data_IF_498552418180
#
_entry.id   IF_498552418180
#
_cell.length_a   1.000
_cell.length_b   1.000
_cell.length_c   1.000
_cell.angle_alpha   90.00
_cell.angle_beta   90.00
_cell.angle_gamma   90.00
#
_symmetry.space_group_name_H-M   'P 1'
#
loop_
_entity.id
_entity.type
_entity.pdbx_description
1 polymer ?
#
# COMPACT_ATOMS: atom_id res chain seq x y z
N UNK A 1 -0.36 -4.76 -19.00
CA UNK A 1 -0.51 -4.40 -17.28
C UNK A 1 0.50 -5.96 -16.42
N UNK A 2 1.48 -5.72 -16.01
CA UNK A 2 1.83 -7.08 -14.90
C UNK A 2 1.30 -6.17 -13.38
N UNK A 3 1.66 -7.71 -12.73
CA UNK A 3 0.89 -7.90 -11.37
C UNK A 3 2.10 -8.78 -10.76
N UNK A 4 2.82 -8.11 -9.81
CA UNK A 4 3.61 -9.16 -8.81
C UNK A 4 3.35 -8.98 -7.15
N UNK A 5 3.02 -10.17 -6.79
CA UNK A 5 2.53 -10.67 -5.55
C UNK A 5 3.89 -10.37 -4.42
N UNK A 6 4.22 -9.71 -3.94
CA UNK A 6 5.47 -9.69 -3.39
C UNK A 6 5.39 -10.55 -1.73
N UNK A 7 4.31 -10.08 -1.36
CA UNK A 7 3.67 -11.21 0.07
C UNK A 7 2.11 -11.48 0.15
N UNK A 8 1.41 -12.21 0.94
CA UNK A 8 0.13 -12.69 0.69
C UNK A 8 -0.53 -13.86 -0.17
N UNK A 9 0.56 -14.77 -0.29
CA UNK A 9 0.61 -16.16 -1.68
C UNK A 9 0.50 -17.06 -0.62
N UNK A 10 1.50 -17.37 0.50
CA UNK A 10 2.01 -18.68 1.62
C UNK A 10 1.66 -18.25 3.00
N UNK A 11 1.28 -16.73 3.35
CA UNK A 11 1.03 -16.41 4.58
C UNK A 11 -0.07 -15.41 4.80
N UNK A 12 -0.75 -15.69 5.62
CA UNK A 12 -1.45 -14.82 6.07
C UNK A 12 -1.40 -13.18 6.72
N UNK A 13 -1.45 -12.14 6.19
CA UNK A 13 -0.92 -10.82 6.77
C UNK A 13 -0.19 -10.49 5.92
N UNK A 14 0.38 -9.45 5.95
CA UNK A 14 1.35 -8.38 4.98
C UNK A 14 1.50 -8.06 3.81
N UNK A 15 -0.17 -8.57 2.91
CA UNK A 15 -0.06 -8.06 1.88
C UNK A 15 0.85 -6.67 1.49
N UNK A 16 1.42 -6.96 -0.15
CA UNK A 16 2.00 -6.26 -0.57
C UNK A 16 1.48 -6.79 -2.18
N UNK A 17 1.03 -5.88 -3.27
CA UNK A 17 1.00 -6.35 -4.71
C UNK A 17 1.42 -5.13 -5.41
N UNK A 18 2.07 -5.19 -6.42
CA UNK A 18 2.61 -4.28 -7.34
C UNK A 18 2.09 -4.68 -8.36
N UNK A 19 1.25 -3.27 -8.83
CA UNK A 19 0.50 -3.66 -10.60
C UNK A 19 1.18 -2.65 -11.09
N UNK A 20 1.84 -2.87 -12.37
CA UNK A 20 2.39 -1.78 -13.47
C UNK A 20 1.85 -1.83 -14.60
N UNK A 21 1.78 -0.67 -15.56
CA UNK A 21 1.42 -0.79 -16.86
C UNK A 21 2.25 0.15 -17.80
N UNK A 22 3.40 -0.08 -18.42
CA UNK A 22 3.80 1.65 -19.12
C UNK A 22 4.70 2.03 -18.08
N UNK A 23 4.11 3.02 -17.67
CA UNK A 23 4.79 4.10 -16.71
C UNK A 23 4.24 4.51 -15.54
N UNK A 24 3.37 3.50 -15.44
CA UNK A 24 2.40 3.86 -14.35
C UNK A 24 2.97 2.82 -13.36
N UNK A 25 2.50 2.73 -11.82
CA UNK A 25 3.20 2.11 -11.01
C UNK A 25 2.48 2.26 -9.85
N UNK A 26 1.54 1.11 -9.41
CA UNK A 26 0.58 1.31 -7.80
C UNK A 26 0.93 -0.04 -6.93
N UNK A 27 0.89 0.03 -5.79
CA UNK A 27 0.79 -0.58 -4.77
C UNK A 27 -0.33 -1.10 -4.10
N UNK A 28 -0.47 -1.91 -4.13
CA UNK A 28 -2.15 -2.42 -3.03
C UNK A 28 -1.67 -3.27 -1.91
N UNK A 29 -2.02 -2.22 -1.29
CA UNK A 29 -0.84 -2.61 0.34
C UNK A 29 0.18 -2.42 0.83
N UNK A 30 0.36 -2.29 1.75
CA UNK A 30 2.29 -2.60 2.24
C UNK A 30 2.12 -2.43 3.40
N UNK A 31 1.74 -4.20 4.12
CA UNK A 31 1.55 -4.58 5.40
C UNK A 31 2.69 -5.00 5.94
N UNK A 32 2.45 -4.86 7.12
CA UNK A 32 3.67 -6.03 8.59
C UNK A 32 3.16 -7.76 8.38
N UNK A 33 4.10 -7.96 8.13
CA UNK A 33 4.54 -9.27 8.39
C UNK A 33 3.52 -9.69 9.39
N UNK A 34 2.89 -10.90 9.75
CA UNK A 34 2.46 -11.14 10.93
C UNK A 34 2.90 -13.25 11.65
N UNK A 35 3.65 -13.43 10.73
CA UNK A 35 4.56 -14.16 10.72
C UNK A 35 5.57 -14.09 10.78
N UNK A 36 6.99 -14.52 11.02
CA UNK A 36 8.37 -14.58 10.77
C UNK A 36 8.70 -16.07 10.28
N UNK A 37 9.79 -16.49 9.73
CA UNK A 37 10.38 -17.58 9.41
C UNK A 37 9.94 -18.74 10.25
N UNK A 38 9.41 -19.96 10.23
CA UNK A 38 9.39 -21.04 10.90
C UNK A 38 7.97 -20.90 12.17
N UNK A 39 6.97 -20.36 11.08
CA UNK A 39 5.65 -19.90 12.00
C UNK A 39 5.45 -19.09 12.82
N UNK A 40 6.48 -18.87 13.80
CA UNK A 40 6.51 -17.66 15.22
C UNK A 40 5.84 -16.46 14.99
N UNK A 41 4.91 -15.67 15.48
CA UNK A 41 4.21 -14.45 15.65
C UNK A 41 5.89 -13.65 15.15
N UNK A 42 5.50 -12.36 14.39
CA UNK A 42 6.11 -11.67 14.00
C UNK A 42 6.71 -10.38 14.94
N UNK A 43 8.11 -10.54 15.24
CA UNK A 43 8.00 -9.27 16.68
C UNK A 43 8.69 -8.03 16.21
N UNK A 44 7.80 -7.02 15.46
CA UNK A 44 7.79 -5.37 15.61
C UNK A 44 8.87 -5.03 16.06
N UNK A 45 9.48 -5.36 17.17
CA UNK A 45 10.91 -4.93 17.61
C UNK A 45 11.98 -5.04 17.03
N UNK A 46 12.32 -6.16 16.45
CA UNK A 46 13.34 -6.07 16.02
C UNK A 46 13.53 -5.60 14.44
N UNK A 47 12.43 -4.77 14.16
CA UNK A 47 12.89 -3.99 12.88
C UNK A 47 13.62 -2.68 13.51
N UNK A 48 13.77 -2.19 14.69
CA UNK A 48 14.08 -0.81 15.31
C UNK A 48 15.86 -1.08 15.12
N UNK A 49 16.03 0.37 14.80
CA UNK A 49 17.75 0.62 14.12
C UNK A 49 17.91 0.12 13.21
N UNK A 50 17.17 -0.51 12.54
CA UNK A 50 17.32 -1.31 10.71
C UNK A 50 17.23 -0.06 9.82
N UNK A 51 18.01 0.01 8.85
CA UNK A 51 18.08 0.28 7.91
C UNK A 51 17.41 -0.38 6.59
N UNK A 52 16.38 0.85 5.78
CA UNK A 52 15.93 -0.21 4.56
C UNK A 52 16.39 -0.96 3.75
N UNK A 53 17.91 -1.20 3.33
CA UNK A 53 18.70 -1.89 2.97
C UNK A 53 18.85 -3.50 3.93
N UNK A 54 18.75 -3.28 4.58
CA UNK A 54 18.91 -4.36 5.67
C UNK A 54 17.30 -4.89 5.99
N UNK A 55 16.54 -4.29 5.83
CA UNK A 55 14.91 -4.84 6.10
C UNK A 55 14.58 -5.58 4.78
N UNK A 56 15.36 -5.11 3.67
CA UNK A 56 15.11 -5.73 2.17
C UNK A 56 15.72 -7.01 2.20
N UNK A 57 16.97 -6.82 2.89
CA UNK A 57 17.85 -8.28 2.93
C UNK A 57 16.80 -9.10 3.76
N UNK A 58 16.37 -9.20 4.88
CA UNK A 58 15.55 -9.92 5.71
C UNK A 58 13.90 -9.91 5.37
N UNK A 59 13.92 -9.46 3.96
CA UNK A 59 12.56 -10.04 2.90
C UNK A 59 11.20 -9.12 3.81
N UNK A 60 11.42 -8.11 5.02
CA UNK A 60 10.54 -7.82 5.69
C UNK A 60 9.67 -6.52 4.66
N UNK A 61 10.82 -5.78 4.07
CA UNK A 61 10.58 -5.02 2.82
C UNK A 61 10.76 -5.81 1.42
N UNK A 62 10.55 -5.17 0.21
CA UNK A 62 10.71 -5.74 -1.11
C UNK A 62 11.36 -4.43 -2.04
N UNK A 63 12.79 -4.54 -2.91
CA UNK A 63 13.67 -4.51 -3.52
C UNK A 63 12.57 -3.76 -4.78
N UNK A 64 11.86 -2.73 -4.39
CA UNK A 64 10.90 -2.07 -5.31
C UNK A 64 11.23 -0.09 -5.57
N UNK A 65 12.11 -0.43 -6.83
CA UNK A 65 12.63 1.50 -6.68
C UNK A 65 11.57 2.96 -6.74
N UNK A 66 12.32 3.11 -6.05
CA UNK A 66 11.47 4.40 -6.20
C UNK A 66 10.07 4.42 -4.87
N UNK A 67 10.23 3.68 -4.00
CA UNK A 67 9.56 3.04 -3.14
C UNK A 67 9.74 3.90 -1.72
N UNK A 68 10.60 3.93 -1.38
CA UNK A 68 11.51 4.05 -0.09
C UNK A 68 11.69 5.83 -0.15
N UNK A 69 12.06 6.03 1.19
CA UNK A 69 12.54 7.38 1.72
C UNK A 69 13.85 7.66 1.27
N UNK A 70 14.65 8.68 0.56
CA UNK A 70 15.48 9.05 0.11
C UNK A 70 15.84 8.25 -1.71
N UNK A 71 15.17 7.67 -1.58
CA UNK A 71 14.94 7.96 -3.55
C UNK A 71 14.23 8.51 -4.11
N UNK A 72 14.38 8.68 -5.70
CA UNK A 72 13.35 9.51 -6.20
C UNK A 72 12.19 8.34 -6.63
N UNK A 73 10.70 9.14 -6.32
CA UNK A 73 9.83 8.26 -6.26
C UNK A 73 9.18 7.95 -7.75
N UNK A 74 9.43 6.44 -8.15
CA UNK A 74 8.86 5.95 -8.77
C UNK A 74 7.27 4.96 -8.95
N UNK A 75 6.76 5.01 -7.53
CA UNK A 75 5.76 4.69 -7.46
C UNK A 75 4.37 5.90 -7.57
N UNK A 76 3.69 5.22 -8.53
CA UNK A 76 2.18 6.84 -8.61
C UNK A 76 1.45 7.04 -7.39
N UNK A 77 0.92 5.59 -6.27
CA UNK A 77 -0.18 5.60 -5.27
C UNK A 77 -0.06 4.08 -4.70
N UNK A 78 -0.25 4.49 -3.62
CA UNK A 78 -0.33 3.70 -2.45
C UNK A 78 -2.17 3.16 -2.68
N UNK A 79 -2.36 2.31 -2.67
CA UNK A 79 -4.25 1.77 -2.13
C UNK A 79 -3.78 1.10 -0.84
N UNK A 80 -4.90 1.54 -0.09
CA UNK A 80 -5.01 0.52 1.25
C UNK A 80 -6.64 0.14 1.45
N UNK A 81 -6.68 -1.23 1.51
CA UNK A 81 -7.42 -2.03 1.52
C UNK A 81 -8.63 -1.57 2.80
N UNK A 82 -7.97 -1.80 4.08
CA UNK A 82 -8.19 -1.28 4.70
C UNK A 82 -6.96 -1.54 6.42
N UNK A 83 -7.61 -0.82 7.76
CA UNK A 83 -6.84 -0.19 9.02
C UNK A 83 -6.35 -1.24 9.52
N UNK A 84 -6.16 -2.32 9.19
CA UNK A 84 -5.24 -3.58 10.08
C UNK A 84 -3.78 -3.37 9.99
N UNK A 85 -3.44 -3.78 10.47
CA UNK A 85 -1.64 -3.05 10.22
C UNK A 85 -0.58 -4.35 9.81
N UNK A 86 -1.45 -5.05 9.19
CA UNK A 86 -0.94 -6.26 8.33
C UNK A 86 -1.18 -5.87 6.47
N UNK A 87 -1.76 -4.71 6.56
CA UNK A 87 -2.12 -3.96 5.66
C UNK A 87 -1.25 -2.54 5.42
N UNK A 88 -1.44 -1.95 6.55
CA UNK A 88 -0.36 -0.62 5.87
C UNK A 88 0.52 -0.55 6.94
N UNK A 89 0.67 -1.32 7.82
CA UNK A 89 2.53 -1.09 9.12
C UNK A 89 3.56 -1.04 8.10
N UNK A 90 4.12 -1.33 7.31
CA UNK A 90 4.96 -0.69 6.49
C UNK A 90 5.24 1.00 6.22
N UNK A 91 4.21 1.30 6.28
CA UNK A 91 3.90 2.38 4.95
C UNK A 91 5.25 3.72 5.80
N UNK A 92 5.31 3.76 7.05
CA UNK A 92 6.48 4.57 7.53
C UNK A 92 7.43 4.43 6.76
N UNK A 93 8.09 3.27 6.03
CA UNK A 93 9.21 3.37 5.29
C UNK A 93 9.04 4.27 4.07
N UNK A 94 8.08 4.29 3.41
CA UNK A 94 8.03 4.84 2.11
C UNK A 94 8.10 6.63 1.81
N UNK A 95 8.15 6.73 0.75
CA UNK A 95 8.39 8.03 0.59
C UNK A 95 7.12 8.71 0.49
N UNK A 96 7.26 9.91 1.19
CA UNK A 96 6.00 10.95 1.72
C UNK A 96 5.64 11.30 0.60
N UNK A 97 6.07 11.64 -0.68
CA UNK A 97 5.62 12.26 -1.65
C UNK A 97 4.73 11.20 -2.24
N UNK A 98 4.62 10.08 -1.98
CA UNK A 98 3.22 8.90 -2.82
C UNK A 98 2.34 9.09 -2.01
N UNK A 99 1.24 9.31 -3.14
CA UNK A 99 -0.31 9.78 -2.81
C UNK A 99 -0.54 8.35 -2.02
N UNK A 100 -1.18 8.72 -0.77
CA UNK A 100 -2.00 7.13 -0.40
C UNK A 100 -3.21 7.31 -0.57
N UNK A 101 -3.87 6.68 -1.37
CA UNK A 101 -5.54 6.77 -1.44
C UNK A 101 -6.04 5.43 -0.10
N UNK A 102 -6.88 5.76 0.54
CA UNK A 102 -7.17 5.40 1.48
C UNK A 102 -8.59 6.07 1.96
N UNK A 103 -9.92 4.74 2.63
CA UNK A 103 -11.05 5.04 3.02
C UNK A 103 -10.87 6.33 4.17
N UNK A 104 -12.18 7.24 4.14
CA UNK A 104 -12.10 8.26 5.18
C UNK A 104 -11.93 7.20 6.58
N UNK A 105 -12.82 6.09 6.98
CA UNK A 105 -12.88 5.34 7.68
C UNK A 105 -11.31 5.08 8.25
N UNK A 106 -11.06 4.30 7.65
CA UNK A 106 -9.42 3.61 7.59
C UNK A 106 -8.31 4.75 7.91
N UNK A 107 -8.44 5.39 7.86
CA UNK A 107 -7.76 6.86 7.50
C UNK A 107 -7.71 7.11 9.06
N UNK A 108 -9.06 7.29 9.53
CA UNK A 108 -9.10 7.78 10.68
C UNK A 108 -8.78 7.08 12.32
N UNK A 109 -9.45 5.95 11.78
CA UNK A 109 -8.94 4.61 12.68
C UNK A 109 -7.12 4.98 12.85
N UNK A 110 -6.41 4.75 11.86
CA UNK A 110 -5.10 4.86 11.57
C UNK A 110 -4.54 5.91 12.50
N UNK A 111 -5.22 7.41 12.35
CA UNK A 111 -5.20 8.04 13.59
C UNK A 111 -4.97 8.31 14.75
N UNK A 112 -6.09 7.35 15.10
CA UNK A 112 -6.93 7.18 16.75
C UNK A 112 -5.97 5.69 17.10
N UNK A 113 -5.16 4.63 16.27
CA UNK A 113 -4.63 4.08 16.82
C UNK A 113 -3.38 4.36 17.41
N UNK A 114 -2.62 5.53 16.34
CA UNK A 114 -1.49 6.41 16.54
C UNK A 114 -1.41 7.10 18.14
N UNK A 115 -2.52 7.29 18.70
CA UNK A 115 -2.48 7.94 20.02
C UNK A 115 -2.27 7.34 20.99
N UNK A 116 -2.62 5.78 20.65
CA UNK A 116 -2.55 4.56 21.56
C UNK A 116 -1.06 4.14 20.95
N UNK A 117 -0.34 4.02 20.89
CA UNK A 117 0.87 3.32 20.32
C UNK A 117 2.18 4.42 20.37
N UNK A 118 3.11 3.75 21.01
CA UNK A 118 4.68 4.46 21.39
C UNK A 118 4.73 5.08 19.50
N UNK A 119 5.23 6.53 20.03
CA UNK A 119 5.73 6.89 19.03
C UNK A 119 6.36 6.72 17.89
N UNK A 120 7.23 5.69 17.96
CA UNK A 120 7.89 4.61 17.04
C UNK A 120 7.58 3.86 15.64
N UNK A 121 5.81 3.56 16.39
CA UNK A 121 5.21 3.20 15.65
C UNK A 121 4.09 3.62 15.03
N UNK A 122 4.35 4.94 15.30
CA UNK A 122 3.43 5.77 14.44
C UNK A 122 3.81 5.81 13.08
N UNK A 123 1.89 5.75 12.04
CA UNK A 123 2.52 5.41 10.88
C UNK A 123 1.68 7.21 9.95
N UNK A 124 2.70 8.14 9.39
CA UNK A 124 1.94 9.26 9.18
C UNK A 124 1.38 9.18 7.39
N UNK A 125 0.32 9.13 7.72
CA UNK A 125 -0.35 9.34 6.25
C UNK A 125 0.04 10.77 5.51
N UNK A 126 1.32 10.96 4.75
CA UNK A 126 1.77 12.78 4.68
C UNK A 126 0.83 12.95 3.64
N UNK A 127 0.37 12.27 2.42
CA UNK A 127 -0.79 12.87 1.20
C UNK A 127 -2.06 12.03 1.43
N UNK A 128 -2.41 11.83 2.17
CA UNK A 128 -3.75 10.84 1.97
C UNK A 128 -4.58 11.29 0.96
N UNK A 129 -5.27 10.54 0.45
CA UNK A 129 -6.42 10.98 -1.02
C UNK A 129 -7.32 9.90 -0.61
N UNK A 130 -8.98 10.65 0.37
CA UNK A 130 -9.88 9.48 0.69
C UNK A 130 -10.62 9.63 -0.69
N UNK A 131 -10.74 8.06 -0.67
CA UNK A 131 -11.78 7.47 -1.52
C UNK A 131 -13.12 7.10 -1.01
N UNK A 132 -13.91 7.55 -2.14
CA UNK A 132 -15.65 7.25 -1.88
C UNK A 132 -16.13 6.26 -2.45
N UNK A 133 -16.98 5.64 -2.10
CA UNK A 133 -17.83 4.26 -2.63
C UNK A 133 -17.87 4.53 -3.75
N UNK A 134 -17.57 3.80 -5.05
CA UNK A 134 -18.16 3.59 -6.24
C UNK A 134 -17.73 5.34 -7.11
N UNK A 135 -16.45 6.18 -6.42
CA UNK A 135 -16.38 7.50 -6.92
C UNK A 135 -14.90 7.10 -7.39
N UNK A 136 -14.57 6.89 -8.91
CA UNK A 136 -13.81 6.37 -10.03
C UNK A 136 -12.94 7.63 -9.95
N UNK A 137 -11.32 7.25 -9.76
CA UNK A 137 -10.66 8.21 -10.21
C UNK A 137 -8.75 7.22 -10.80
N UNK A 138 -8.05 8.42 -11.57
CA UNK A 138 -7.30 7.93 -12.06
C UNK A 138 -5.91 8.00 -11.76
N UNK A 139 -5.01 6.87 -12.03
CA UNK A 139 -3.83 6.88 -11.45
C UNK A 139 -2.77 6.98 -12.73
N UNK A 140 -2.44 7.56 -13.60
CA UNK A 140 -1.62 7.51 -14.66
C UNK A 140 -2.58 6.45 -15.70
N UNK A 141 -2.04 5.87 -16.31
CA UNK A 141 -2.62 4.32 -17.15
C UNK A 141 -3.52 3.96 -16.38
N UNK A 142 -3.77 4.02 -14.99
CA UNK A 142 -5.02 3.03 -14.70
C UNK A 142 -6.25 3.99 -14.19
N UNK A 143 -7.64 3.49 -14.54
CA UNK A 143 -8.74 3.70 -13.74
C UNK A 143 -9.34 2.94 -12.69
N UNK A 144 -9.58 3.51 -11.67
CA UNK A 144 -9.79 2.66 -10.54
C UNK A 144 -11.08 2.93 -10.04
N UNK A 145 -11.81 2.12 -9.05
CA UNK A 145 -12.56 2.44 -8.85
C UNK A 145 -13.00 1.56 -7.38
N UNK A 146 -13.21 2.04 -6.21
CA UNK A 146 -13.28 2.07 -4.69
C UNK A 146 -14.30 1.46 -4.65
N UNK A 147 -15.01 0.06 -4.08
CA UNK A 147 -15.68 -0.49 -3.36
C UNK A 147 -15.72 -0.43 -1.74
N UNK A 148 -16.40 0.13 -1.41
CA UNK A 148 -16.64 -0.24 0.17
C UNK A 148 -17.75 -1.41 0.50
N UNK A 149 -17.22 -1.96 1.08
CA UNK A 149 -17.59 -3.11 2.04
C UNK A 149 -17.97 -3.43 3.29
N UNK A 150 -18.54 -4.22 3.81
CA UNK A 150 -18.20 -4.05 5.76
C UNK A 150 -17.24 -5.41 5.36
N UNK A 151 -16.78 -4.83 7.00
CA UNK A 151 -15.88 -6.10 7.21
C UNK A 151 -15.94 -6.09 8.59
N UNK A 152 -15.76 -7.27 9.42
CA UNK A 152 -16.00 -7.55 10.85
C UNK A 152 -15.59 -6.29 11.67
N UNK A 153 -16.81 -5.55 12.06
CA UNK A 153 -16.57 -5.12 13.69
C UNK A 153 -15.86 -3.78 12.96
N UNK A 154 -15.17 -3.20 12.14
CA UNK A 154 -14.28 -2.34 12.00
C UNK A 154 -14.47 -2.31 10.21
N UNK A 155 -15.61 -1.08 10.22
CA UNK A 155 -15.62 -0.19 9.07
C UNK A 155 -15.28 -0.39 8.13
N UNK A 156 -15.67 -0.74 6.96
CA UNK A 156 -15.14 -0.78 5.23
C UNK A 156 -13.88 -1.21 5.35
N UNK A 157 -14.07 -2.74 4.35
CA UNK A 157 -12.41 -2.73 3.22
C UNK A 157 -13.20 -2.13 2.13
N UNK A 158 -12.20 -1.57 1.75
CA UNK A 158 -12.02 -1.24 0.68
C UNK A 158 -11.78 -1.94 -0.57
N UNK A 159 -12.44 -2.76 -1.48
CA UNK A 159 -12.08 -3.42 -2.41
C UNK A 159 -11.68 -2.09 -4.26
N UNK A 160 -10.82 -2.31 -4.54
CA UNK A 160 -10.62 -1.91 -5.57
C UNK A 160 -10.89 -2.62 -6.83
N UNK A 161 -11.50 -1.83 -7.77
CA UNK A 161 -11.31 -2.66 -9.55
C UNK A 161 -10.43 -1.46 -10.33
N UNK A 162 -9.05 -2.17 -10.73
CA UNK A 162 -8.27 -1.80 -11.14
C UNK A 162 -8.27 -2.06 -12.92
N UNK A 163 -8.24 -1.04 -14.01
CA UNK A 163 -8.68 -1.20 -15.17
C UNK A 163 -7.34 -0.10 -15.84
N UNK A 164 -6.85 -0.68 -16.72
CA UNK A 164 -6.04 -0.05 -17.53
C UNK A 164 -7.12 0.88 -18.49
N UNK A 165 -6.31 1.86 -18.31
CA UNK A 165 -7.14 3.23 -19.61
C UNK A 165 -6.58 2.23 -21.07
N UNK A 166 -6.84 2.91 -22.26
CA UNK A 166 -6.05 1.88 -23.57
C UNK A 166 -5.87 2.94 -23.55
N UNK A 167 -4.76 3.35 -24.11
CA UNK A 167 -3.63 4.46 -25.04
C UNK A 167 -4.38 4.59 -26.39
N UNK A 168 -4.75 5.99 -26.27
CA UNK A 168 -5.58 6.67 -27.45
C UNK A 168 -5.07 6.38 -28.85
N UNK A 169 -5.80 5.50 -29.32
CA UNK A 169 -5.28 4.85 -30.70
C UNK A 169 -4.85 6.40 -31.71
N UNK A 170 -3.74 6.57 -32.19
CA UNK A 170 -3.00 7.88 -32.76
C UNK A 170 -3.86 7.47 -34.12
N UNK A 171 -4.80 8.61 -33.92
CA UNK A 171 -5.78 8.61 -35.83
C UNK A 171 -4.06 8.61 -36.75
N UNK A 172 -3.53 7.57 -37.53
CA UNK A 172 -3.16 7.43 -38.37
C UNK A 172 -3.98 8.27 -39.29
N UNK A 173 -3.75 9.37 -39.56
CA UNK A 173 -3.88 10.38 -40.39
C UNK A 173 -3.00 10.08 -41.96
N UNK A 174 -3.40 9.10 -43.20
CA UNK A 174 -2.42 9.43 -44.43
C UNK A 174 -1.86 10.86 -45.03
#
# INVERSE_FOLDING_TARGET
MQLIIHRGTHQIGGTCIEIYSRKTRIILDYGMPLTAPGGKEFDETSLRGKTITELIKEHVLFAIPGLYKGQDPQVNGILISHSHKDHYGLLKYLHTDIPVYISEGACKLIHVLNVFTHKQSHISISKACIVKHKASFDIGDFHITPYLVDHSNTNAITNFTVTVIPAKAGIYRP
#
